data_IF_275410692040
#
_entry.id   IF_275410692040
#
_cell.length_a   1.000
_cell.length_b   1.000
_cell.length_c   1.000
_cell.angle_alpha   90.00
_cell.angle_beta   90.00
_cell.angle_gamma   90.00
#
_symmetry.space_group_name_H-M   'P 1'
#
loop_
_entity.id
_entity.type
_entity.pdbx_description
1 polymer ?
#
# COMPACT_ATOMS: atom_id res chain seq x y z
N UNK A 1 -50.78 0.47 -35.56
CA UNK A 1 -50.42 0.63 -36.98
C UNK A 1 -48.54 0.89 -37.05
N UNK A 2 -48.25 0.59 -38.05
CA UNK A 2 -46.82 0.57 -38.32
C UNK A 2 -46.13 1.95 -38.00
N UNK A 3 -45.19 1.94 -37.54
CA UNK A 3 -44.09 2.49 -37.83
C UNK A 3 -42.60 2.18 -37.60
N UNK A 4 -41.35 1.55 -38.00
CA UNK A 4 -40.12 1.24 -37.44
C UNK A 4 -38.97 2.16 -38.03
N UNK A 5 -38.26 2.67 -37.18
CA UNK A 5 -36.71 3.25 -37.16
C UNK A 5 -36.33 3.18 -35.96
N UNK A 6 -34.31 2.51 -35.54
CA UNK A 6 -33.52 1.65 -36.35
C UNK A 6 -32.46 2.39 -36.84
N UNK A 7 -31.62 2.24 -36.59
CA UNK A 7 -29.73 2.23 -36.63
C UNK A 7 -29.52 3.67 -37.04
N UNK A 8 -28.19 3.98 -36.78
CA UNK A 8 -26.92 3.63 -36.37
C UNK A 8 -26.09 4.95 -36.24
N UNK A 9 -24.70 4.50 -35.27
CA UNK A 9 -23.15 4.80 -35.83
C UNK A 9 -22.98 4.36 -34.18
N UNK A 10 -22.26 3.56 -33.82
CA UNK A 10 -20.99 3.09 -35.07
C UNK A 10 -19.34 3.48 -34.96
N UNK A 11 -18.50 3.09 -34.21
CA UNK A 11 -17.37 4.05 -33.43
C UNK A 11 -16.36 2.89 -33.30
N UNK A 12 -16.04 1.67 -34.34
CA UNK A 12 -14.99 0.88 -33.51
C UNK A 12 -13.82 1.27 -34.00
N UNK A 13 -12.95 1.37 -33.07
CA UNK A 13 -11.55 1.95 -33.28
C UNK A 13 -10.63 0.63 -33.83
N UNK A 14 -10.46 0.39 -34.80
CA UNK A 14 -9.96 -0.64 -34.94
C UNK A 14 -8.05 -0.67 -34.96
N UNK A 15 -7.53 -1.02 -34.54
CA UNK A 15 -6.08 -0.78 -34.45
C UNK A 15 -5.31 -1.31 -35.07
N UNK A 16 -4.66 -1.72 -36.15
CA UNK A 16 -4.59 -2.18 -37.33
C UNK A 16 -3.41 -3.57 -37.05
N UNK A 17 -3.09 -4.55 -37.89
CA UNK A 17 -2.53 -5.74 -37.12
C UNK A 17 -1.03 -5.13 -38.31
N UNK A 18 -0.22 -4.40 -37.90
CA UNK A 18 1.27 -4.10 -38.81
C UNK A 18 1.72 -5.73 -38.69
N UNK A 19 2.08 -6.52 -39.69
CA UNK A 19 2.90 -7.50 -39.78
C UNK A 19 4.57 -7.21 -40.33
N UNK A 20 5.30 -6.93 -39.63
CA UNK A 20 7.01 -6.97 -39.33
C UNK A 20 7.41 -8.30 -38.20
N UNK A 21 8.45 -9.26 -39.04
CA UNK A 21 8.74 -9.98 -38.57
C UNK A 21 10.67 -9.65 -38.18
N UNK A 22 10.91 -9.15 -37.60
CA UNK A 22 12.52 -8.92 -37.04
C UNK A 22 12.19 -10.20 -35.86
N UNK A 23 13.30 -11.09 -36.09
CA UNK A 23 14.05 -12.09 -34.90
C UNK A 23 15.50 -11.53 -34.00
N UNK A 24 14.90 -11.38 -32.62
CA UNK A 24 15.84 -10.90 -31.72
C UNK A 24 15.68 -10.11 -30.73
N UNK A 25 16.27 -10.82 -29.41
CA UNK A 25 15.82 -9.89 -28.62
C UNK A 25 14.96 -10.28 -27.43
N UNK A 26 15.15 -11.45 -26.28
CA UNK A 26 14.64 -11.19 -25.13
C UNK A 26 13.12 -10.09 -24.11
N UNK A 27 12.31 -10.87 -23.68
CA UNK A 27 11.51 -10.54 -22.42
C UNK A 27 10.88 -8.92 -22.37
N UNK A 28 10.11 -8.68 -23.22
CA UNK A 28 8.87 -8.56 -22.55
C UNK A 28 8.48 -8.22 -21.28
N UNK A 29 9.34 -7.55 -20.27
CA UNK A 29 8.48 -7.01 -18.94
C UNK A 29 8.20 -6.19 -18.55
N UNK A 30 7.39 -5.35 -18.91
CA UNK A 30 6.88 -4.03 -18.26
C UNK A 30 6.07 -4.98 -17.12
N UNK A 31 7.14 -4.39 -16.35
CA UNK A 31 7.15 -4.79 -14.77
C UNK A 31 5.84 -4.08 -14.23
N UNK A 32 4.31 -4.90 -14.52
CA UNK A 32 3.21 -4.48 -14.03
C UNK A 32 3.72 -4.55 -12.51
N UNK A 33 3.58 -3.43 -11.25
CA UNK A 33 3.78 -3.04 -10.28
C UNK A 33 2.40 -3.46 -9.78
N UNK A 34 2.13 -4.40 -9.80
CA UNK A 34 0.91 -5.50 -8.75
C UNK A 34 0.95 -4.74 -7.32
N UNK A 35 0.67 -3.20 -7.48
CA UNK A 35 0.75 -2.35 -5.89
C UNK A 35 -0.58 -2.92 -5.60
N UNK A 36 -0.44 -4.21 -3.99
CA UNK A 36 -1.37 -4.36 -3.29
C UNK A 36 -2.67 -3.96 -3.17
N UNK A 37 -3.65 -4.34 -3.46
CA UNK A 37 -5.31 -3.75 -3.68
C UNK A 37 -5.13 -2.88 -2.17
N UNK A 38 -5.83 -1.97 -2.65
CA UNK A 38 -6.16 -0.98 -1.50
C UNK A 38 -7.49 -1.54 -0.64
N UNK A 39 -7.10 -1.36 0.49
CA UNK A 39 -8.03 -2.12 1.45
C UNK A 39 -8.82 -1.14 2.17
N UNK A 40 -10.29 -1.08 2.11
CA UNK A 40 -11.36 0.65 2.63
C UNK A 40 -10.91 -0.24 4.49
N UNK A 41 -10.51 1.15 4.98
CA UNK A 41 -9.93 1.27 6.07
C UNK A 41 -11.60 1.35 6.76
N UNK A 42 -11.87 0.34 8.37
CA UNK A 42 -12.91 0.47 8.83
C UNK A 42 -12.86 0.58 10.57
N UNK A 43 -13.84 0.78 10.86
CA UNK A 43 -13.91 1.22 12.19
C UNK A 43 -13.41 2.35 12.84
N UNK A 44 -13.15 2.39 14.20
CA UNK A 44 -12.33 3.97 14.56
C UNK A 44 -11.58 4.16 14.13
N UNK A 45 -10.61 5.58 14.16
CA UNK A 45 -9.11 6.25 13.63
C UNK A 45 -8.57 5.31 14.58
N UNK A 46 -8.70 4.92 15.80
CA UNK A 46 -7.52 4.08 16.32
C UNK A 46 -7.41 2.88 15.48
N UNK A 47 -8.36 2.03 14.95
CA UNK A 47 -8.73 1.11 14.88
C UNK A 47 -7.99 0.55 13.06
N UNK A 48 -8.25 2.25 12.55
CA UNK A 48 -7.65 2.23 11.17
C UNK A 48 -6.11 2.52 11.19
N UNK A 49 -5.65 3.44 12.41
CA UNK A 49 -4.24 3.37 12.72
C UNK A 49 -3.46 1.64 12.67
N UNK A 50 -4.60 1.11 13.52
CA UNK A 50 -3.92 -0.63 14.04
C UNK A 50 -3.72 -0.82 12.15
N UNK A 51 -4.67 -0.83 11.81
CA UNK A 51 -4.88 -1.65 9.74
C UNK A 51 -3.58 -1.40 8.90
N UNK A 52 -3.30 -0.14 9.62
CA UNK A 52 -2.53 0.13 8.56
C UNK A 52 -0.91 -0.05 9.14
N UNK A 53 -0.98 -0.18 10.33
CA UNK A 53 0.29 -0.53 11.23
C UNK A 53 0.97 -2.20 10.60
N UNK A 54 -0.67 -2.75 10.70
CA UNK A 54 -0.52 -4.60 10.40
C UNK A 54 -0.15 -4.65 9.16
N UNK A 55 -0.51 -3.81 8.08
CA UNK A 55 -0.53 -3.97 6.81
C UNK A 55 1.09 -3.90 6.15
N UNK A 56 1.77 -3.07 7.41
CA UNK A 56 3.25 -2.47 7.13
C UNK A 56 4.19 -3.96 7.66
N UNK A 57 3.60 -4.25 8.80
CA UNK A 57 4.14 -5.87 9.71
C UNK A 57 4.10 -6.92 8.95
N UNK A 58 2.81 -7.03 8.56
CA UNK A 58 2.51 -7.82 7.19
C UNK A 58 3.77 -8.10 5.82
N UNK A 59 3.37 -6.51 5.49
CA UNK A 59 4.69 -6.19 4.25
C UNK A 59 5.84 -6.72 4.64
N UNK A 60 6.44 -6.86 5.87
CA UNK A 60 8.02 -7.68 6.12
C UNK A 60 7.81 -8.69 6.39
N UNK A 61 7.28 -9.35 7.13
CA UNK A 61 6.66 -10.35 7.49
C UNK A 61 6.71 -11.66 5.48
N UNK A 62 5.89 -11.24 4.84
CA UNK A 62 5.24 -11.93 3.76
C UNK A 62 6.80 -11.31 2.38
N UNK A 63 7.59 -10.76 2.97
CA UNK A 63 8.54 -10.18 1.70
C UNK A 63 10.28 -10.22 3.14
N UNK A 64 10.44 -10.93 2.94
CA UNK A 64 11.89 -11.18 3.34
C UNK A 64 13.08 -10.34 2.75
N UNK A 65 12.72 -10.18 1.21
CA UNK A 65 13.76 -9.54 0.35
C UNK A 65 13.51 -7.60 0.84
N UNK A 66 14.84 -7.14 1.23
CA UNK A 66 14.58 -5.68 1.16
C UNK A 66 13.93 -5.09 0.36
N UNK A 67 14.40 -5.05 -1.22
CA UNK A 67 13.72 -4.29 -2.07
C UNK A 67 12.27 -4.22 -2.23
N UNK A 68 11.70 -5.66 -2.12
CA UNK A 68 10.52 -6.09 -2.35
C UNK A 68 9.48 -5.91 -1.28
N UNK A 69 10.00 -5.75 0.37
CA UNK A 69 9.71 -4.92 1.45
C UNK A 69 9.36 -4.15 0.93
N UNK A 70 10.52 -3.32 0.62
CA UNK A 70 10.36 -1.69 0.73
C UNK A 70 9.57 -0.91 -0.47
N UNK A 71 9.33 -1.69 -1.71
CA UNK A 71 8.13 -1.59 -2.27
C UNK A 71 7.02 -1.43 -1.83
N UNK A 72 6.61 -2.81 -1.14
CA UNK A 72 5.14 -2.64 -0.19
C UNK A 72 5.05 -1.78 0.89
N UNK A 73 6.55 -1.61 1.30
CA UNK A 73 5.87 -0.40 1.99
C UNK A 73 5.65 1.16 1.86
N UNK A 74 6.62 1.00 0.58
CA UNK A 74 6.19 2.65 -0.14
C UNK A 74 4.78 2.45 -0.65
N UNK A 75 4.29 1.67 -1.49
CA UNK A 75 2.80 1.28 -1.63
C UNK A 75 1.96 1.71 -0.61
N UNK A 76 2.34 1.17 0.41
CA UNK A 76 1.22 1.42 1.82
C UNK A 76 1.47 2.96 1.94
N UNK A 77 2.31 3.85 2.21
CA UNK A 77 2.65 4.83 2.55
C UNK A 77 1.68 5.87 1.44
N UNK A 78 1.84 5.49 0.21
CA UNK A 78 0.81 6.63 -1.26
C UNK A 78 -0.58 6.29 -0.51
N UNK A 79 -1.02 4.87 -0.20
CA UNK A 79 -2.56 4.66 -0.34
C UNK A 79 -2.90 5.09 1.01
N UNK A 80 -1.92 5.45 2.03
CA UNK A 80 -2.65 5.49 3.46
C UNK A 80 -2.06 7.01 3.83
N UNK A 81 -2.82 7.74 3.77
CA UNK A 81 -2.34 8.88 4.50
C UNK A 81 -1.71 8.61 6.36
N UNK A 82 -0.92 8.50 7.01
CA UNK A 82 -0.67 8.21 8.30
C UNK A 82 -1.12 9.65 9.19
N UNK A 83 -0.55 10.63 8.54
CA UNK A 83 -0.61 12.38 9.07
C UNK A 83 -2.06 12.21 9.20
N UNK A 84 -3.22 12.19 8.18
CA UNK A 84 -4.76 12.24 8.42
C UNK A 84 -4.80 11.35 9.37
N UNK A 85 -4.54 9.78 9.53
CA UNK A 85 -5.14 9.23 10.36
C UNK A 85 -4.62 9.23 11.83
N UNK A 86 -3.55 9.79 12.38
CA UNK A 86 -2.26 10.83 13.35
C UNK A 86 -3.58 11.57 13.65
N UNK A 87 -4.23 12.48 13.08
CA UNK A 87 -5.21 13.49 13.11
C UNK A 87 -6.32 13.14 13.37
N UNK A 88 -6.88 12.42 12.87
CA UNK A 88 -8.28 11.90 13.07
C UNK A 88 -8.33 10.66 14.75
N UNK A 89 -7.49 10.38 14.93
CA UNK A 89 -7.12 9.48 16.07
C UNK A 89 -6.78 10.51 17.52
N UNK A 90 -6.43 11.50 17.23
CA UNK A 90 -6.15 12.68 17.94
C UNK A 90 -7.43 13.67 18.13
N UNK A 91 -8.29 13.55 16.92
CA UNK A 91 -9.42 14.33 17.64
C UNK A 91 -10.54 13.40 17.79
N UNK A 92 -10.58 12.05 17.74
CA UNK A 92 -11.06 11.27 18.30
C UNK A 92 -10.88 11.13 19.75
N UNK A 93 -10.06 11.31 20.63
CA UNK A 93 -9.35 11.43 21.29
C UNK A 93 -9.64 12.81 22.33
N UNK A 94 -9.74 13.41 21.42
CA UNK A 94 -10.17 15.08 22.22
C UNK A 94 -11.49 15.44 22.55
N UNK A 95 -12.27 14.49 21.71
CA UNK A 95 -14.01 14.10 22.07
C UNK A 95 -14.05 13.09 22.52
N UNK A 96 -13.54 12.63 23.43
CA UNK A 96 -13.63 11.29 24.28
C UNK A 96 -13.91 9.85 23.78
N UNK A 97 -13.41 9.88 22.22
CA UNK A 97 -13.37 8.63 21.92
C UNK A 97 -12.20 8.01 21.56
N UNK A 98 -11.46 8.25 22.13
CA UNK A 98 -10.16 7.80 22.25
C UNK A 98 -9.93 6.43 21.98
N UNK A 99 -8.48 5.73 21.44
CA UNK A 99 -8.66 4.50 21.67
C UNK A 99 -8.43 3.55 22.99
N UNK A 100 -9.08 2.28 23.06
CA UNK A 100 -9.10 1.46 24.14
C UNK A 100 -7.94 1.38 24.96
N UNK A 101 -7.69 0.62 26.17
CA UNK A 101 -6.28 0.62 26.75
C UNK A 101 -5.92 -1.30 25.66
N UNK A 102 -6.44 -1.62 25.20
CA UNK A 102 -6.32 -2.85 24.10
C UNK A 102 -5.61 -2.18 22.85
N UNK A 103 -6.45 -1.88 22.40
CA UNK A 103 -6.04 -0.75 21.17
C UNK A 103 -4.97 -0.43 21.10
N UNK A 104 -4.50 0.65 22.27
CA UNK A 104 -3.08 0.90 22.42
C UNK A 104 -2.30 -0.07 22.75
N UNK A 105 -2.11 -1.05 23.17
CA UNK A 105 -1.21 -2.40 24.09
C UNK A 105 -1.11 -3.10 22.17
N UNK A 106 -1.97 -3.19 21.49
CA UNK A 106 -1.93 -4.00 20.25
C UNK A 106 -0.82 -3.05 19.50
N UNK A 107 -1.46 -1.71 19.30
CA UNK A 107 -0.70 -0.83 18.61
C UNK A 107 0.95 -0.59 19.18
N UNK A 108 1.05 -0.51 20.00
CA UNK A 108 2.59 -0.71 20.75
C UNK A 108 3.14 -2.03 19.80
N UNK A 109 2.73 -2.90 20.32
CA UNK A 109 3.04 -4.76 20.14
C UNK A 109 3.57 -4.46 18.77
N UNK A 110 2.59 -3.88 17.34
CA UNK A 110 2.95 -3.66 16.02
C UNK A 110 4.05 -3.01 15.57
N UNK A 111 4.55 -2.18 16.79
CA UNK A 111 5.75 -1.07 16.68
C UNK A 111 6.86 -1.91 16.91
N UNK A 112 6.56 -2.82 18.08
CA UNK A 112 7.99 -3.27 18.03
C UNK A 112 8.21 -4.75 16.96
N UNK A 113 7.35 -5.23 16.64
CA UNK A 113 7.13 -5.99 15.57
C UNK A 113 7.74 -5.36 14.45
N UNK A 114 7.15 -4.53 14.21
CA UNK A 114 7.94 -3.49 13.29
C UNK A 114 9.42 -3.55 13.16
N UNK A 115 9.67 -2.82 14.06
CA UNK A 115 10.91 -2.52 14.30
C UNK A 115 12.42 -3.52 14.46
N UNK A 116 11.76 -5.30 14.71
CA UNK A 116 12.37 -6.29 15.35
C UNK A 116 12.52 -6.72 13.80
N UNK A 117 11.69 -6.65 12.44
CA UNK A 117 11.34 -6.90 11.09
C UNK A 117 12.56 -6.42 10.26
N UNK A 118 11.92 -4.93 10.44
CA UNK A 118 12.73 -3.92 9.72
C UNK A 118 14.57 -3.80 10.40
N UNK A 119 14.62 -4.36 11.28
CA UNK A 119 16.28 -4.34 11.79
C UNK A 119 16.55 -5.93 10.74
N UNK A 120 15.78 -6.74 10.67
CA UNK A 120 15.99 -8.29 10.10
C UNK A 120 16.06 -7.96 8.83
N UNK A 121 15.00 -7.06 7.47
CA UNK A 121 15.35 -7.02 6.67
C UNK A 121 16.29 -5.55 6.17
N UNK A 122 16.77 -4.88 6.60
CA UNK A 122 17.03 -4.14 6.51
C UNK A 122 18.71 -4.54 6.47
N UNK A 123 18.93 -4.92 7.41
CA UNK A 123 20.13 -5.81 7.49
C UNK A 123 21.07 -6.60 6.64
N UNK A 124 20.02 -6.93 5.43
CA UNK A 124 20.16 -7.55 4.53
C UNK A 124 20.95 -6.90 3.07
N UNK A 125 19.99 -6.13 3.27
CA UNK A 125 20.65 -4.64 1.73
C UNK A 125 20.32 -3.44 2.40
N UNK A 126 20.63 -2.85 2.93
CA UNK A 126 20.42 -1.72 3.89
C UNK A 126 19.92 -0.40 2.87
N UNK A 127 20.89 -0.62 1.80
CA UNK A 127 20.77 0.71 0.55
C UNK A 127 19.20 0.71 -0.04
N UNK A 128 18.58 -0.82 -0.13
CA UNK A 128 17.36 -1.29 -0.54
C UNK A 128 16.12 -0.57 0.23
N UNK A 129 16.18 -0.23 1.40
CA UNK A 129 15.34 -0.03 2.74
C UNK A 129 15.04 0.80 3.25
N UNK A 130 16.42 1.62 3.75
CA UNK A 130 16.77 2.41 4.93
C UNK A 130 15.91 3.87 3.85
N UNK A 131 15.64 3.87 2.97
CA UNK A 131 14.67 5.44 2.81
C UNK A 131 13.46 5.09 3.20
N UNK A 132 12.64 3.88 2.83
CA UNK A 132 11.35 3.89 3.05
C UNK A 132 10.74 3.20 4.56
N UNK A 133 12.18 2.79 5.19
CA UNK A 133 12.18 2.72 6.78
C UNK A 133 12.46 4.03 7.27
N UNK A 134 12.97 4.84 7.14
CA UNK A 134 13.30 6.25 7.70
C UNK A 134 11.87 6.76 7.29
N UNK A 135 11.18 7.16 6.10
CA UNK A 135 9.78 7.66 5.87
C UNK A 135 8.52 6.83 6.76
N UNK A 136 8.79 5.53 6.74
CA UNK A 136 7.74 5.13 7.70
C UNK A 136 7.93 5.24 8.93
N UNK A 137 9.22 5.24 9.50
CA UNK A 137 9.51 5.16 11.08
C UNK A 137 9.49 6.84 11.25
N UNK A 138 9.49 7.94 10.30
CA UNK A 138 8.59 9.15 10.42
C UNK A 138 7.44 9.22 10.36
N UNK A 139 6.87 9.05 9.53
CA UNK A 139 5.05 9.03 9.62
C UNK A 139 4.80 8.27 10.95
N UNK A 140 5.20 7.20 11.71
CA UNK A 140 4.27 6.73 12.79
C UNK A 140 5.12 7.11 14.22
N UNK A 141 6.04 7.89 14.12
CA UNK A 141 6.89 8.50 15.28
C UNK A 141 7.96 7.22 16.23
N UNK A 142 8.01 6.44 14.83
CA UNK A 142 9.52 4.98 15.58
C UNK A 142 10.63 5.89 15.24
N UNK A 143 10.82 5.86 16.80
CA UNK A 143 12.49 5.94 17.08
C UNK A 143 13.14 4.66 17.38
#
# INVERSE_FOLDING_TARGET
MKKTILVALLSISVVAFGTSCKKGGDNSSTSTSSAPPVVALTGTPAQQMIQVMEMGVNALKSNPDASVAASALKAILNNYNVESLRAASKAAKDAGQGATAEELNRFKALQEEYKSLAQSVGSQNPGAFNEVHTEWSKAWGIN
#
